data_IF_046252719861
#
_entry.id   IF_046252719861
#
_cell.length_a   1.000
_cell.length_b   1.000
_cell.length_c   1.000
_cell.angle_alpha   90.00
_cell.angle_beta   90.00
_cell.angle_gamma   90.00
#
_symmetry.space_group_name_H-M   'P 1'
#
loop_
_entity.id
_entity.type
_entity.pdbx_description
1 polymer ?
#
# COMPACT_ATOMS: atom_id res chain seq x y z
N UNK A 1 -10.71 8.41 23.09
CA UNK A 1 -10.55 7.58 21.93
C UNK A 1 -9.51 7.53 21.14
N UNK A 2 -8.53 6.47 20.72
CA UNK A 2 -7.87 6.70 19.59
C UNK A 2 -8.61 6.81 18.39
N UNK A 3 -8.27 8.05 17.81
CA UNK A 3 -8.60 8.39 16.69
C UNK A 3 -7.50 8.78 15.36
N UNK A 4 -8.07 8.71 14.04
CA UNK A 4 -6.70 8.82 12.87
C UNK A 4 -6.25 7.38 12.53
N UNK A 5 -5.55 7.70 11.41
CA UNK A 5 -4.64 7.20 10.61
C UNK A 5 -3.64 7.41 10.75
N UNK A 6 -2.10 6.86 10.98
CA UNK A 6 -0.68 7.50 10.53
C UNK A 6 -0.48 6.78 9.29
N UNK A 7 -0.24 7.35 8.33
CA UNK A 7 1.00 6.75 7.35
C UNK A 7 2.14 6.85 7.27
N UNK A 8 2.54 5.77 7.50
CA UNK A 8 4.24 6.41 7.19
C UNK A 8 4.92 5.29 6.77
N UNK A 9 6.00 5.33 5.99
CA UNK A 9 6.86 4.79 5.28
C UNK A 9 7.20 5.54 3.79
N UNK A 10 7.51 5.02 2.89
CA UNK A 10 7.90 5.37 1.30
C UNK A 10 7.17 6.24 0.88
N UNK A 11 7.59 7.80 0.67
CA UNK A 11 6.92 9.19 0.20
C UNK A 11 7.58 9.31 -1.02
N UNK A 12 6.83 9.28 -2.50
CA UNK A 12 7.61 9.43 -3.48
C UNK A 12 7.09 9.78 -4.32
N UNK A 13 7.54 10.52 -5.76
CA UNK A 13 6.45 11.18 -6.67
C UNK A 13 6.52 10.25 -7.80
N UNK A 14 5.93 9.94 -8.44
CA UNK A 14 5.61 9.19 -9.85
C UNK A 14 5.68 9.98 -10.81
N UNK A 15 6.63 9.88 -11.93
CA UNK A 15 6.41 10.79 -13.04
C UNK A 15 6.08 9.91 -14.26
N UNK A 16 4.87 9.95 -14.30
CA UNK A 16 4.38 8.90 -15.36
C UNK A 16 5.01 9.67 -17.45
N UNK A 17 5.90 8.55 -17.84
CA UNK A 17 6.45 9.04 -19.31
C UNK A 17 5.88 8.43 -20.12
N UNK A 18 4.92 8.85 -21.24
CA UNK A 18 3.93 8.50 -21.89
C UNK A 18 5.22 8.74 -22.88
N UNK A 19 5.86 7.03 -23.70
CA UNK A 19 6.51 6.88 -25.09
C UNK A 19 5.81 6.66 -25.80
N UNK A 20 6.89 7.02 -27.47
CA UNK A 20 6.35 6.60 -28.65
C UNK A 20 6.14 5.31 -29.13
N UNK A 21 6.90 4.81 -28.44
CA UNK A 21 7.67 3.48 -28.60
C UNK A 21 8.90 2.67 -27.79
N UNK A 22 9.18 1.47 -27.06
CA UNK A 22 10.16 0.87 -26.47
C UNK A 22 11.59 0.48 -27.56
N UNK A 23 12.09 1.23 -26.85
CA UNK A 23 13.44 1.79 -27.79
C UNK A 23 14.45 0.36 -27.24
N UNK A 24 14.90 -0.12 -28.51
CA UNK A 24 16.55 -1.46 -27.85
C UNK A 24 17.19 -0.49 -27.37
N UNK A 25 17.78 -0.77 -26.67
CA UNK A 25 19.78 -0.56 -25.82
C UNK A 25 19.99 -0.14 -26.80
N UNK A 26 20.87 0.90 -26.09
CA UNK A 26 21.52 2.34 -27.41
C UNK A 26 20.42 3.04 -27.80
N UNK A 27 19.28 3.07 -28.52
CA UNK A 27 18.48 3.80 -28.85
C UNK A 27 17.64 5.03 -28.45
N UNK A 28 17.26 5.66 -28.98
CA UNK A 28 16.29 6.88 -28.42
C UNK A 28 15.06 6.78 -29.14
N UNK A 29 14.21 6.86 -27.90
CA UNK A 29 12.22 7.19 -27.75
C UNK A 29 12.40 8.47 -27.76
N UNK A 30 10.80 8.91 -27.75
CA UNK A 30 10.35 10.50 -27.57
C UNK A 30 9.45 10.34 -26.62
N UNK A 31 9.72 10.96 -25.78
CA UNK A 31 8.47 11.22 -24.63
C UNK A 31 7.21 12.54 -25.39
N UNK A 32 6.49 11.78 -25.34
CA UNK A 32 5.06 12.58 -26.01
C UNK A 32 4.16 13.52 -24.47
N UNK A 33 4.25 12.72 -23.80
CA UNK A 33 4.05 13.42 -22.40
C UNK A 33 4.52 12.87 -20.91
N UNK A 34 4.38 14.53 -19.95
CA UNK A 34 4.11 13.86 -18.57
C UNK A 34 3.71 13.87 -17.98
N UNK A 35 3.03 13.55 -16.61
CA UNK A 35 2.62 13.72 -15.55
C UNK A 35 3.22 13.25 -14.56
N UNK A 36 2.99 14.13 -13.45
CA UNK A 36 3.51 12.99 -12.14
C UNK A 36 2.57 13.86 -10.73
N UNK A 37 2.55 12.67 -10.03
CA UNK A 37 1.45 12.71 -8.75
C UNK A 37 2.72 12.23 -7.73
N UNK A 38 1.68 12.16 -6.33
CA UNK A 38 2.33 11.23 -5.60
C UNK A 38 1.69 10.01 -5.13
N UNK A 39 3.14 9.15 -5.00
CA UNK A 39 2.78 7.96 -5.30
C UNK A 39 3.66 7.07 -3.65
N UNK A 40 3.68 5.87 -4.01
CA UNK A 40 4.22 4.91 -2.83
C UNK A 40 2.92 4.49 -1.45
N UNK A 41 3.02 3.78 -0.85
CA UNK A 41 2.18 3.19 0.03
C UNK A 41 1.32 4.10 0.96
N UNK A 42 1.93 5.12 1.65
CA UNK A 42 1.55 5.72 2.36
C UNK A 42 0.98 6.99 1.94
N UNK A 43 1.10 7.48 0.90
CA UNK A 43 0.73 8.56 -0.09
C UNK A 43 -0.47 8.26 -0.48
N UNK A 44 -0.84 6.93 -1.21
CA UNK A 44 -1.68 6.37 -2.19
C UNK A 44 -2.87 6.17 -1.24
N UNK A 45 -2.64 5.14 0.05
CA UNK A 45 -3.54 5.03 1.23
C UNK A 45 -4.04 6.17 1.80
N UNK A 46 -3.44 7.23 1.79
CA UNK A 46 -4.01 8.35 2.60
C UNK A 46 -4.48 9.47 1.64
N UNK A 47 -4.25 9.58 0.41
CA UNK A 47 -5.32 10.40 -0.36
C UNK A 47 -6.26 9.57 -1.11
N UNK A 48 -6.25 8.46 -0.80
CA UNK A 48 -7.90 7.94 -1.11
C UNK A 48 -8.74 8.05 -0.09
N UNK A 49 -8.15 7.51 1.24
CA UNK A 49 -8.46 8.06 2.57
C UNK A 49 -9.57 9.61 3.02
N UNK A 50 -8.50 10.59 2.49
CA UNK A 50 -8.81 11.95 2.49
C UNK A 50 -9.72 12.59 1.39
N UNK A 51 -10.04 11.35 0.06
CA UNK A 51 -11.57 11.24 -0.95
C UNK A 51 -12.61 10.74 -0.56
N UNK A 52 -12.40 9.56 0.31
CA UNK A 52 -13.73 9.00 0.95
C UNK A 52 -14.14 9.73 1.52
N UNK A 53 -13.55 10.72 2.66
CA UNK A 53 -13.67 11.16 4.03
C UNK A 53 -12.99 12.11 4.28
N UNK A 54 -13.33 13.37 4.11
CA UNK A 54 -12.40 14.50 4.45
C UNK A 54 -12.31 14.73 6.05
N UNK A 55 -12.84 14.21 6.71
CA UNK A 55 -13.47 14.45 7.90
C UNK A 55 -12.41 13.61 8.69
N UNK A 56 -12.01 12.48 8.12
CA UNK A 56 -10.96 11.52 9.18
C UNK A 56 -9.74 12.03 9.34
N UNK A 57 -9.42 11.73 10.78
CA UNK A 57 -8.32 12.58 11.40
C UNK A 57 -7.16 11.53 9.88
N UNK A 58 -6.68 12.47 9.25
CA UNK A 58 -4.74 11.62 8.69
C UNK A 58 -3.75 12.41 9.29
N UNK A 59 -2.81 11.42 8.78
CA UNK A 59 -1.15 12.03 9.67
C UNK A 59 -0.35 11.40 8.60
N UNK A 60 0.57 11.85 7.86
CA UNK A 60 1.61 11.73 6.88
C UNK A 60 2.92 11.61 7.87
N UNK A 61 3.57 10.38 7.66
CA UNK A 61 5.22 10.95 8.41
C UNK A 61 5.85 9.50 7.37
N UNK A 62 7.07 10.16 7.39
CA UNK A 62 8.20 9.69 6.70
C UNK A 62 9.42 10.97 6.56
N UNK A 63 10.10 10.24 5.56
CA UNK A 63 11.05 10.94 5.08
C UNK A 63 10.88 11.90 3.37
N UNK A 64 11.46 13.47 3.04
CA UNK A 64 11.69 13.79 1.92
C UNK A 64 12.44 14.58 1.23
N UNK A 65 13.43 14.91 0.52
CA UNK A 65 14.38 15.77 0.49
C UNK A 65 14.13 16.95 0.54
N UNK A 66 14.56 18.05 0.99
CA UNK A 66 14.72 19.12 0.77
C UNK A 66 15.06 20.30 -1.03
N UNK A 67 13.91 19.63 -1.63
CA UNK A 67 13.75 19.79 -2.98
C UNK A 67 12.34 20.23 -3.91
N UNK A 68 12.61 20.36 -5.06
CA UNK A 68 11.23 20.74 -5.17
C UNK A 68 9.88 19.65 -5.75
N UNK A 69 10.39 18.63 -5.46
CA UNK A 69 9.42 17.41 -5.13
C UNK A 69 8.85 17.09 -3.87
N UNK A 70 9.72 17.42 -2.82
CA UNK A 70 9.54 17.31 -1.69
C UNK A 70 8.12 18.68 -1.50
N UNK A 71 8.67 19.43 -1.77
CA UNK A 71 7.56 20.83 -1.59
C UNK A 71 6.28 20.61 -2.42
N UNK A 72 6.41 19.69 -4.02
CA UNK A 72 4.83 19.55 -4.37
C UNK A 72 4.14 18.21 -3.56
N UNK A 73 4.87 17.32 -2.95
CA UNK A 73 4.66 16.73 -1.96
C UNK A 73 3.67 17.37 -0.63
N UNK A 74 4.29 17.86 -0.15
CA UNK A 74 4.21 18.38 1.19
C UNK A 74 2.36 19.28 0.76
N UNK A 75 2.76 20.26 -0.71
CA UNK A 75 1.39 20.86 -0.93
C UNK A 75 0.28 20.15 -1.00
N UNK A 76 0.47 18.56 -1.90
CA UNK A 76 -0.60 18.26 -2.08
C UNK A 76 -0.98 16.99 -0.50
N UNK A 77 -0.19 16.69 0.33
CA UNK A 77 -0.61 15.97 1.61
C UNK A 77 -1.41 17.57 2.06
N UNK A 78 -1.34 18.51 2.58
CA UNK A 78 -1.55 19.49 3.13
C UNK A 78 -3.21 19.74 1.98
N UNK A 79 -2.99 19.75 0.91
CA UNK A 79 -4.44 20.34 -0.09
C UNK A 79 -5.56 19.42 0.75
N UNK A 80 -4.89 18.31 0.68
CA UNK A 80 -6.64 16.88 1.02
C UNK A 80 -6.72 17.17 2.50
N UNK A 81 -6.06 18.41 3.51
CA UNK A 81 -6.59 18.07 4.89
C UNK A 81 -5.78 17.29 5.82
N UNK A 82 -4.46 16.20 5.08
CA UNK A 82 -3.73 15.35 5.71
C UNK A 82 -2.36 15.85 6.60
N UNK A 83 -2.51 15.90 7.94
CA UNK A 83 -1.15 16.49 8.79
C UNK A 83 0.23 16.08 8.59
N UNK A 84 0.84 17.13 8.02
CA UNK A 84 2.24 16.74 7.77
C UNK A 84 3.28 16.82 9.09
N UNK A 85 2.97 17.14 10.54
CA UNK A 85 3.84 17.51 11.21
C UNK A 85 4.76 16.22 11.79
N UNK A 86 4.49 14.95 11.18
CA UNK A 86 5.83 13.86 11.02
C UNK A 86 6.56 13.51 9.93
N UNK A 87 6.39 14.52 9.27
CA UNK A 87 6.94 14.55 7.79
C UNK A 87 8.77 15.27 8.05
N UNK A 88 9.79 14.48 7.62
CA UNK A 88 10.90 14.83 7.66
C UNK A 88 11.33 15.37 6.85
N UNK A 89 12.56 16.20 6.75
CA UNK A 89 13.12 16.30 5.20
C UNK A 89 14.59 16.34 5.23
N UNK A 90 15.39 15.47 4.45
CA UNK A 90 16.96 15.06 4.08
C UNK A 90 17.50 16.58 3.05
N UNK A 91 18.59 16.84 3.67
CA UNK A 91 19.59 17.76 3.83
C UNK A 91 20.42 17.14 2.34
N UNK A 92 20.82 15.70 2.12
CA UNK A 92 21.88 15.06 1.65
C UNK A 92 20.89 13.70 0.97
N UNK A 93 19.60 13.71 0.84
CA UNK A 93 19.27 12.88 -0.08
C UNK A 93 18.17 13.56 -0.96
N UNK A 94 17.73 13.87 -2.46
CA UNK A 94 16.50 13.71 -2.98
C UNK A 94 15.41 13.37 -2.38
N UNK A 95 14.06 14.01 -2.91
CA UNK A 95 12.58 13.04 -2.69
C UNK A 95 12.97 12.01 -3.43
N UNK A 96 12.37 10.80 -2.82
CA UNK A 96 11.92 9.57 -3.77
C UNK A 96 11.66 9.35 -4.98
N UNK A 97 11.65 9.05 -5.61
CA UNK A 97 10.61 9.28 -6.91
C UNK A 97 10.74 7.46 -7.96
N UNK A 98 9.72 7.71 -8.88
CA UNK A 98 9.49 6.23 -10.05
C UNK A 98 9.47 7.17 -11.20
N UNK A 99 10.23 7.01 -12.18
CA UNK A 99 10.07 7.13 -13.45
C UNK A 99 9.52 6.01 -13.70
N UNK A 100 8.49 6.39 -14.49
CA UNK A 100 7.51 5.17 -15.12
C UNK A 100 7.00 5.52 -16.62
N UNK A 101 7.78 4.28 -17.45
CA UNK A 101 8.16 4.63 -19.13
C UNK A 101 7.02 4.00 -18.96
N UNK A 102 5.38 4.10 -20.08
CA UNK A 102 4.38 3.64 -20.71
C UNK A 102 4.09 3.93 -21.56
N UNK A 103 4.32 2.93 -22.25
CA UNK A 103 4.26 2.97 -23.89
C UNK A 103 3.41 1.49 -24.15
N UNK A 104 2.44 1.30 -25.86
CA UNK A 104 2.40 0.19 -26.03
C UNK A 104 1.56 -1.18 -24.99
N UNK A 105 1.00 -0.26 -24.17
CA UNK A 105 0.31 -1.20 -22.77
C UNK A 105 1.37 -1.76 -22.01
N UNK A 106 2.48 -1.48 -22.05
CA UNK A 106 3.75 -1.81 -21.26
C UNK A 106 3.75 -0.70 -20.53
N UNK A 107 4.83 -1.22 -19.11
CA UNK A 107 4.78 0.16 -17.95
C UNK A 107 6.35 -0.95 -17.50
N UNK A 108 7.45 -0.16 -17.80
CA UNK A 108 8.31 -0.15 -16.93
C UNK A 108 8.99 1.27 -15.72
N UNK A 109 9.48 0.34 -14.48
CA UNK A 109 9.35 1.37 -13.11
C UNK A 109 11.28 1.64 -13.07
N UNK A 110 12.08 2.69 -13.17
CA UNK A 110 13.14 3.37 -12.58
C UNK A 110 12.61 3.75 -11.03
N UNK A 111 13.22 3.27 -9.69
CA UNK A 111 12.92 3.77 -8.47
C UNK A 111 14.12 4.55 -8.50
N UNK A 112 14.54 5.28 -7.48
CA UNK A 112 15.07 6.19 -6.68
C UNK A 112 14.27 6.24 -5.32
N UNK A 113 15.48 6.03 -4.55
CA UNK A 113 14.93 5.49 -3.17
C UNK A 113 14.79 6.95 -2.58
N UNK A 114 15.68 7.49 -2.65
CA UNK A 114 15.96 9.15 -2.30
C UNK A 114 16.04 8.94 -0.47
N UNK A 115 15.44 10.14 0.06
CA UNK A 115 15.38 10.30 1.07
C UNK A 115 14.66 9.33 1.65
N UNK A 116 13.82 8.67 1.96
CA UNK A 116 13.37 7.02 1.94
C UNK A 116 13.97 6.18 2.81
N UNK A 117 15.37 6.23 1.83
CA UNK A 117 16.34 5.05 2.79
C UNK A 117 16.77 5.77 3.94
N UNK A 118 16.90 6.99 4.14
CA UNK A 118 17.05 7.70 5.59
C UNK A 118 16.27 7.36 6.41
N UNK A 119 15.14 7.32 6.32
CA UNK A 119 13.65 7.08 7.31
C UNK A 119 14.44 5.90 8.63
N UNK A 120 14.34 6.18 9.81
CA UNK A 120 14.91 5.35 10.92
C UNK A 120 14.19 5.13 11.76
N UNK A 121 14.22 4.04 12.49
CA UNK A 121 13.21 3.99 13.59
C UNK A 121 13.02 4.80 14.39
N UNK A 122 13.63 5.54 14.85
CA UNK A 122 13.97 6.52 16.30
C UNK A 122 13.03 7.47 15.62
N UNK A 123 12.87 7.52 14.28
CA UNK A 123 11.66 8.77 13.71
C UNK A 123 10.11 8.50 14.02
N UNK A 124 10.29 7.28 13.51
CA UNK A 124 9.01 6.98 14.07
C UNK A 124 8.44 6.22 15.51
N UNK A 125 9.29 6.51 16.39
CA UNK A 125 9.09 6.21 17.82
C UNK A 125 8.85 7.23 18.50
N UNK A 126 8.87 8.27 17.76
CA UNK A 126 8.98 9.17 18.58
C UNK A 126 7.33 10.00 18.05
N UNK A 127 6.62 9.69 17.47
CA UNK A 127 5.18 9.73 17.25
C UNK A 127 4.68 8.97 18.80
N UNK A 128 4.61 9.84 19.83
CA UNK A 128 3.83 9.54 20.93
C UNK A 128 2.31 9.83 20.47
N UNK A 129 1.62 9.66 19.29
CA UNK A 129 0.60 9.99 19.88
C UNK A 129 -0.56 8.69 18.93
N UNK A 130 -1.33 8.22 19.89
CA UNK A 130 -2.45 7.12 19.82
C UNK A 130 -3.14 7.24 18.92
N UNK A 131 -3.07 7.12 17.54
CA UNK A 131 -3.92 6.98 16.25
C UNK A 131 -4.83 5.25 17.02
N UNK A 132 -6.08 5.28 15.70
CA UNK A 132 -6.32 4.20 16.05
C UNK A 132 -5.56 2.70 14.87
N UNK A 133 -4.83 3.65 13.49
CA UNK A 133 -4.18 2.71 12.72
C UNK A 133 -2.78 3.52 12.57
N UNK A 134 -1.82 2.56 12.33
CA UNK A 134 -0.26 2.64 12.24
C UNK A 134 -0.52 2.13 10.82
N UNK A 135 -0.60 2.62 9.76
CA UNK A 135 -0.08 2.07 8.78
C UNK A 135 0.98 2.04 7.79
N UNK A 136 2.38 0.97 7.45
CA UNK A 136 3.34 1.43 7.08
C UNK A 136 3.57 0.38 5.75
N UNK A 137 3.73 1.22 5.23
CA UNK A 137 4.43 0.87 3.63
C UNK A 137 4.90 1.50 3.00
N UNK A 138 6.03 0.56 2.27
CA UNK A 138 6.00 -0.46 1.64
C UNK A 138 7.54 -0.70 2.54
N UNK A 139 7.46 -2.05 3.05
CA UNK A 139 8.56 -3.08 3.79
C UNK A 139 8.94 -3.08 2.38
N UNK A 140 10.94 -3.42 2.40
CA UNK A 140 11.35 -3.82 1.36
C UNK A 140 12.26 -3.04 0.66
N UNK A 141 11.06 -1.36 0.67
CA UNK A 141 11.91 -0.28 -0.34
C UNK A 141 12.66 0.97 1.24
N UNK A 142 12.50 -0.02 2.47
CA UNK A 142 12.90 1.17 3.43
C UNK A 142 14.49 0.83 3.80
N UNK A 143 15.07 0.74 3.16
CA UNK A 143 16.91 0.65 4.07
C UNK A 143 16.91 0.29 5.26
N UNK A 144 16.90 1.28 6.13
CA UNK A 144 16.96 1.68 7.57
C UNK A 144 16.07 0.71 8.39
N UNK A 145 14.61 0.70 7.47
CA UNK A 145 14.01 -0.32 8.30
C UNK A 145 13.94 -1.39 8.27
N UNK A 146 14.28 -1.72 6.93
CA UNK A 146 14.66 -3.05 6.51
C UNK A 146 15.67 -3.61 6.89
N UNK A 147 16.63 -2.94 7.29
CA UNK A 147 17.97 -3.18 8.17
C UNK A 147 17.54 -4.21 9.44
N UNK A 148 18.74 -5.13 9.25
CA UNK A 148 18.43 -6.39 10.84
C UNK A 148 18.93 -5.67 12.23
N UNK A 149 17.96 -5.78 12.90
CA UNK A 149 18.04 -4.71 14.15
C UNK A 149 18.13 -6.18 15.75
N UNK A 150 19.11 -6.16 16.56
CA UNK A 150 19.22 -7.19 17.24
C UNK A 150 17.88 -7.74 17.90
N UNK A 151 17.04 -7.34 18.40
CA UNK A 151 16.07 -7.00 19.37
C UNK A 151 15.01 -7.78 18.66
N UNK A 152 14.16 -7.35 17.55
CA UNK A 152 13.06 -7.10 16.95
C UNK A 152 13.19 -7.66 15.68
N UNK A 153 14.28 -8.13 15.40
CA UNK A 153 15.08 -8.85 13.41
C UNK A 153 14.90 -7.76 12.66
N UNK A 154 14.06 -6.89 12.67
CA UNK A 154 14.47 -5.43 11.35
C UNK A 154 13.58 -4.14 12.39
N UNK A 155 14.80 -3.25 12.03
CA UNK A 155 13.71 -1.85 12.02
C UNK A 155 12.68 -1.41 12.16
N UNK A 156 11.98 -1.84 11.26
CA UNK A 156 10.18 -1.94 10.76
C UNK A 156 9.51 -3.01 11.60
N UNK A 157 9.82 -3.98 12.40
CA UNK A 157 9.67 -4.59 13.44
C UNK A 157 9.78 -4.25 15.15
N UNK A 158 11.10 -3.29 15.16
CA UNK A 158 10.68 -2.22 16.36
C UNK A 158 10.06 -1.01 16.27
N UNK A 159 9.72 -0.70 15.24
CA UNK A 159 8.88 0.79 15.11
C UNK A 159 7.36 -0.17 15.05
N UNK A 160 7.26 -0.92 14.67
CA UNK A 160 5.80 -1.90 14.70
C UNK A 160 5.04 -2.25 16.53
N UNK A 161 6.35 -2.67 16.90
CA UNK A 161 6.72 -3.18 18.50
C UNK A 161 6.02 -2.03 19.01
N UNK A 162 7.04 -0.80 18.74
CA UNK A 162 6.73 0.67 19.55
C UNK A 162 5.04 1.51 18.92
N UNK A 163 4.90 0.80 17.74
CA UNK A 163 3.41 1.37 17.49
C UNK A 163 2.29 0.54 18.44
N UNK A 164 2.32 -0.56 18.47
CA UNK A 164 1.48 -0.70 18.99
C UNK A 164 1.52 -0.77 20.80
N UNK A 165 2.87 -0.88 21.61
CA UNK A 165 3.01 0.03 22.63
C UNK A 165 2.19 0.93 22.90
N UNK A 166 2.02 2.15 22.29
CA UNK A 166 1.21 3.34 22.13
C UNK A 166 0.20 3.18 21.50
N UNK A 167 -0.48 2.38 21.55
CA UNK A 167 -1.82 1.61 21.34
C UNK A 167 -2.46 1.77 20.16
N UNK A 168 -1.58 1.90 18.93
CA UNK A 168 -2.37 1.80 17.74
C UNK A 168 -2.52 0.17 17.07
N UNK A 169 -3.05 -0.17 16.37
CA UNK A 169 -3.50 -1.68 15.59
C UNK A 169 -2.38 -1.33 13.87
N UNK A 170 -1.30 -2.05 14.22
CA UNK A 170 -0.49 -2.02 13.26
C UNK A 170 -1.10 -2.72 11.82
N UNK A 171 -0.91 -1.83 10.51
CA UNK A 171 -1.65 -1.89 9.38
C UNK A 171 -0.35 -2.05 8.17
N UNK A 172 0.23 -3.53 8.00
CA UNK A 172 1.29 -3.33 6.65
C UNK A 172 0.90 -3.71 5.40
N UNK A 173 1.71 -2.91 4.48
CA UNK A 173 1.71 -3.67 3.07
C UNK A 173 3.57 -3.66 2.86
N UNK A 174 3.25 -4.61 1.72
CA UNK A 174 5.09 -4.82 0.97
C UNK A 174 4.41 -4.57 -0.30
N UNK A 175 6.00 -4.92 -0.94
CA UNK A 175 6.32 -4.37 -2.37
C UNK A 175 6.63 -5.56 -2.77
N UNK A 176 6.48 -5.82 -3.72
CA UNK A 176 6.91 -7.60 -4.65
C UNK A 176 8.37 -7.95 -4.77
N UNK A 177 8.92 -8.34 -4.24
CA UNK A 177 10.60 -8.28 -4.14
C UNK A 177 10.63 -9.93 -3.89
N UNK A 178 12.37 -10.11 -4.59
CA UNK A 178 12.69 -11.52 -4.36
C UNK A 178 12.46 -12.51 -2.80
N UNK A 179 12.16 -13.88 -2.84
CA UNK A 179 11.81 -14.61 -1.76
C UNK A 179 12.97 -14.29 -0.68
N UNK A 180 13.94 -13.80 -0.87
CA UNK A 180 15.51 -14.28 -0.26
C UNK A 180 15.13 -12.83 0.57
N UNK A 181 14.57 -11.62 0.12
CA UNK A 181 14.50 -10.65 1.08
C UNK A 181 13.19 -10.35 1.91
N UNK A 182 12.10 -11.55 0.96
CA UNK A 182 11.28 -11.55 1.85
C UNK A 182 11.29 -12.38 3.60
N UNK A 183 12.16 -13.23 3.32
CA UNK A 183 12.57 -14.08 4.59
C UNK A 183 13.27 -13.05 5.66
N UNK A 184 14.04 -12.05 5.28
CA UNK A 184 15.18 -11.53 5.95
C UNK A 184 14.51 -10.27 6.52
N UNK A 185 12.82 -9.70 6.06
CA UNK A 185 13.11 -8.25 6.18
C UNK A 185 11.37 -8.73 6.57
N UNK A 186 10.32 -9.19 5.93
CA UNK A 186 9.07 -9.33 6.36
C UNK A 186 8.92 -10.57 7.53
N UNK A 187 9.52 -11.73 7.58
CA UNK A 187 9.29 -12.41 8.46
C UNK A 187 9.49 -12.45 10.31
N UNK A 188 10.39 -11.61 10.09
CA UNK A 188 10.98 -11.29 11.74
C UNK A 188 9.97 -9.82 11.81
N UNK A 189 9.30 -9.38 10.93
CA UNK A 189 8.07 -8.13 11.07
C UNK A 189 6.66 -8.71 11.46
N UNK A 190 6.23 -10.04 11.20
CA UNK A 190 4.87 -10.77 11.27
C UNK A 190 4.18 -10.46 12.86
N UNK A 191 5.19 -10.91 13.43
CA UNK A 191 4.62 -10.90 15.08
C UNK A 191 4.53 -9.34 15.63
N UNK A 192 4.60 -8.65 14.77
CA UNK A 192 4.14 -7.05 15.05
C UNK A 192 2.95 -6.29 14.38
N UNK A 193 2.66 -7.49 13.29
CA UNK A 193 1.60 -6.83 12.71
C UNK A 193 0.16 -7.40 13.33
N UNK A 194 -0.73 -6.45 13.25
CA UNK A 194 -2.09 -6.59 13.52
C UNK A 194 -2.90 -6.91 12.85
N UNK A 195 -2.86 -6.45 11.38
CA UNK A 195 -3.71 -6.27 10.20
C UNK A 195 -2.42 -6.32 9.27
N UNK A 196 -2.51 -7.88 7.87
CA UNK A 196 -1.67 -7.53 6.89
C UNK A 196 -2.25 -7.16 5.45
N UNK A 197 -2.18 -6.66 4.56
CA UNK A 197 -2.88 -6.73 3.51
C UNK A 197 -2.02 -6.42 1.85
N UNK A 198 -2.11 -7.59 1.32
CA UNK A 198 -0.97 -7.96 0.58
C UNK A 198 -1.73 -8.57 -0.57
N UNK A 199 -1.02 -8.74 -1.99
CA UNK A 199 -1.45 -9.78 -2.92
C UNK A 199 -1.65 -11.22 -2.65
N UNK A 200 -2.08 -11.55 -3.80
CA UNK A 200 -1.10 -12.95 -3.50
C UNK A 200 0.00 -13.50 -3.78
N UNK A 201 0.83 -13.02 -5.03
CA UNK A 201 2.14 -13.09 -5.34
C UNK A 201 3.16 -13.10 -3.85
N UNK A 202 2.54 -11.89 -3.49
CA UNK A 202 3.19 -11.58 -1.99
C UNK A 202 3.23 -12.78 -0.88
N UNK A 203 1.86 -13.45 -0.61
CA UNK A 203 1.49 -14.19 0.16
C UNK A 203 2.14 -15.64 -0.34
N UNK A 204 2.58 -15.89 -1.32
CA UNK A 204 2.98 -17.24 -1.93
C UNK A 204 4.37 -17.18 -1.61
N UNK A 205 5.49 -16.17 -1.33
CA UNK A 205 6.67 -15.85 -0.47
C UNK A 205 6.42 -16.73 0.52
N UNK A 206 5.71 -16.28 1.34
CA UNK A 206 5.29 -17.25 2.43
C UNK A 206 5.38 -18.48 2.73
N UNK A 207 4.52 -18.72 1.96
CA UNK A 207 4.13 -20.54 1.72
C UNK A 207 4.84 -21.04 0.89
N UNK A 208 6.05 -20.54 0.13
CA UNK A 208 7.06 -21.61 -0.83
C UNK A 208 6.68 -22.05 -1.71
N UNK A 209 5.34 -21.78 -2.27
CA UNK A 209 4.86 -22.26 -3.42
C UNK A 209 3.92 -20.93 -4.04
N UNK A 210 3.72 -21.32 -5.08
CA UNK A 210 2.80 -20.44 -6.27
C UNK A 210 1.55 -20.35 -6.02
N UNK A 211 0.77 -19.25 -5.61
CA UNK A 211 -0.46 -19.14 -5.61
C UNK A 211 -1.58 -19.54 -6.99
N UNK A 212 -0.05 -18.88 -8.53
CA UNK A 212 -1.07 -19.17 -9.59
C UNK A 212 -0.49 -20.39 -10.20
N UNK A 213 -1.15 -20.94 -10.72
CA UNK A 213 -1.09 -22.43 -12.36
C UNK A 213 -0.08 -21.44 -13.11
N UNK A 214 0.30 -22.55 -13.65
CA UNK A 214 0.92 -22.52 -15.19
C UNK A 214 0.46 -21.83 -16.25
N UNK A 215 -0.73 -21.46 -16.09
CA UNK A 215 -1.69 -21.14 -17.80
C UNK A 215 -2.02 -19.63 -16.90
N UNK A 216 -1.59 -19.15 -15.58
CA UNK A 216 -1.54 -17.94 -15.46
C UNK A 216 -2.83 -17.37 -14.00
N UNK A 217 -3.73 -18.84 -14.04
CA UNK A 217 -5.03 -18.71 -13.49
C UNK A 217 -4.79 -18.87 -12.21
N UNK A 218 -5.53 -18.71 -10.68
CA UNK A 218 -5.98 -18.76 -9.50
C UNK A 218 -6.08 -20.22 -9.21
N UNK A 219 -4.99 -20.19 -8.16
CA UNK A 219 -5.46 -21.53 -7.08
C UNK A 219 -5.82 -21.31 -6.09
N UNK A 220 -7.44 -21.53 -6.18
CA UNK A 220 -8.11 -20.59 -4.90
C UNK A 220 -7.56 -21.71 -3.47
N UNK A 221 -7.17 -22.86 -3.66
CA UNK A 221 -6.99 -23.91 -2.65
C UNK A 221 -6.03 -23.47 -1.87
N UNK A 222 -4.80 -22.49 -2.61
CA UNK A 222 -3.91 -22.63 -1.64
C UNK A 222 -3.97 -20.71 -1.05
N UNK A 223 -4.94 -20.06 -1.29
CA UNK A 223 -5.59 -19.41 -0.38
C UNK A 223 -5.22 -19.13 0.80
N UNK A 224 -6.23 -19.78 1.70
CA UNK A 224 -6.10 -19.96 2.33
C UNK A 224 -5.00 -20.70 3.81
N UNK A 225 -4.44 -22.08 2.99
CA UNK A 225 -3.05 -22.24 3.58
C UNK A 225 -2.09 -20.68 3.56
N UNK A 226 -2.05 -20.29 2.33
CA UNK A 226 -1.05 -18.93 2.18
C UNK A 226 -1.44 -17.83 3.57
N UNK A 227 -2.78 -17.85 3.55
CA UNK A 227 -3.16 -16.83 4.79
C UNK A 227 -3.12 -17.51 6.14
N UNK A 228 -3.17 -18.71 6.29
CA UNK A 228 -2.86 -19.73 7.44
C UNK A 228 -1.18 -19.67 7.76
N UNK A 229 -0.33 -19.21 6.99
CA UNK A 229 1.43 -19.21 6.67
C UNK A 229 1.54 -18.27 7.36
N UNK A 230 0.92 -17.40 7.07
CA UNK A 230 1.24 -15.47 7.70
C UNK A 230 0.74 -15.35 8.94
N UNK A 231 -0.83 -15.73 9.44
CA UNK A 231 -1.03 -15.78 11.15
C UNK A 231 0.00 -16.94 11.36
N UNK A 232 0.52 -18.22 11.42
CA UNK A 232 1.67 -18.69 12.25
C UNK A 232 2.95 -18.27 12.19
N UNK A 233 2.99 -17.51 10.94
CA UNK A 233 4.03 -16.30 11.17
C UNK A 233 4.42 -15.10 11.96
N UNK A 234 2.78 -15.04 12.72
CA UNK A 234 2.59 -14.19 14.11
C UNK A 234 1.65 -13.06 13.70
N UNK A 235 0.89 -12.99 12.19
CA UNK A 235 0.17 -11.36 12.46
C UNK A 235 -1.06 -12.15 13.46
N UNK A 236 -1.72 -10.65 14.39
CA UNK A 236 -2.45 -10.93 15.09
C UNK A 236 -3.36 -11.11 15.40
N UNK A 237 -3.98 -10.39 14.06
CA UNK A 237 -5.72 -10.34 13.58
C UNK A 237 -6.27 -10.67 12.53
N UNK A 238 -5.70 -10.23 11.47
CA UNK A 238 -6.25 -10.05 10.60
C UNK A 238 -5.26 -10.36 8.91
N UNK A 239 -5.14 -11.10 8.28
CA UNK A 239 -4.73 -11.40 6.91
C UNK A 239 -6.14 -11.38 6.07
N UNK A 240 -5.39 -9.98 5.05
CA UNK A 240 -6.31 -9.92 3.36
C UNK A 240 -4.99 -9.98 2.58
N UNK A 241 -5.74 -10.68 1.53
CA UNK A 241 -4.87 -11.02 0.12
C UNK A 241 -5.71 -10.64 -0.48
N UNK A 242 -5.95 -9.70 -1.93
CA UNK A 242 -6.34 -9.39 -2.92
C UNK A 242 -5.60 -9.79 -4.30
N UNK A 243 -6.08 -10.37 -5.03
CA UNK A 243 -6.30 -10.68 -6.69
C UNK A 243 -6.80 -10.36 -7.56
N UNK A 244 -6.62 -9.92 -8.84
CA UNK A 244 -7.35 -9.75 -9.74
C UNK A 244 -8.98 -10.08 -9.51
N UNK A 245 -9.25 -11.24 -9.38
CA UNK A 245 -10.36 -12.01 -9.31
C UNK A 245 -11.19 -11.54 -8.36
N UNK A 246 -10.52 -11.06 -7.17
CA UNK A 246 -11.23 -11.07 -6.11
C UNK A 246 -10.36 -10.59 -4.39
N UNK A 247 -11.38 -10.91 -3.54
CA UNK A 247 -10.16 -10.65 -1.82
C UNK A 247 -10.74 -12.02 -1.40
N UNK A 248 -9.61 -12.33 -0.33
CA UNK A 248 -9.20 -13.42 0.48
C UNK A 248 -9.07 -12.74 1.93
N UNK A 249 -9.92 -13.30 3.22
CA UNK A 249 -9.15 -12.79 4.58
C UNK A 249 -9.60 -14.50 5.17
N UNK A 250 -7.66 -13.99 6.49
CA UNK A 250 -8.51 -15.22 7.71
C UNK A 250 -8.12 -13.99 8.89
N UNK A 251 -8.97 -14.51 9.45
CA UNK A 251 -8.97 -13.65 11.10
C UNK A 251 -8.62 -14.57 12.11
N UNK A 252 -7.94 -13.58 13.30
CA UNK A 252 -7.19 -14.88 14.17
C UNK A 252 -8.61 -15.64 14.95
N UNK A 253 -9.75 -15.55 14.26
CA UNK A 253 -10.65 -17.20 15.01
C UNK A 253 -11.08 -18.03 14.25
N UNK A 254 -9.87 -18.21 12.98
CA UNK A 254 -9.75 -18.91 11.97
C UNK A 254 -10.92 -18.72 10.52
N UNK A 255 -11.91 -17.69 10.64
CA UNK A 255 -12.96 -17.69 9.75
C UNK A 255 -12.04 -17.18 8.49
N UNK A 256 -12.58 -18.10 7.59
CA UNK A 256 -12.03 -17.45 6.07
C UNK A 256 -13.25 -17.29 5.19
N UNK A 257 -12.74 -16.13 4.55
CA UNK A 257 -13.99 -15.60 3.82
C UNK A 257 -13.61 -15.41 2.24
N UNK A 258 -14.01 -15.54 1.24
CA UNK A 258 -13.89 -14.58 0.20
C UNK A 258 -14.85 -13.76 -0.60
N UNK A 259 -14.24 -12.50 -1.74
CA UNK A 259 -15.28 -12.12 -1.90
C UNK A 259 -14.72 -11.64 -3.54
N UNK A 260 -15.81 -12.15 -4.26
CA UNK A 260 -15.15 -11.40 -5.85
C UNK A 260 -14.80 -9.95 -6.48
N UNK A 261 -14.31 -10.08 -7.36
CA UNK A 261 -13.57 -8.40 -7.42
C UNK A 261 -15.03 -7.48 -8.29
N UNK A 262 -15.33 -6.31 -7.84
CA UNK A 262 -16.09 -5.51 -8.66
C UNK A 262 -15.93 -5.59 -10.06
N UNK A 263 -16.81 -5.98 -10.98
CA UNK A 263 -16.70 -6.55 -12.52
C UNK A 263 -16.12 -5.37 -13.06
N UNK A 264 -14.91 -4.87 -14.19
CA UNK A 264 -14.62 -4.36 -14.87
C UNK A 264 -14.36 -4.55 -16.40
N UNK A 265 -14.59 -4.03 -17.64
CA UNK A 265 -14.22 -4.25 -18.44
C UNK A 265 -12.95 -3.90 -18.96
N UNK A 266 -12.19 -5.10 -19.28
CA UNK A 266 -10.94 -4.52 -19.81
C UNK A 266 -10.45 -3.46 -19.81
N UNK A 267 -11.52 -3.49 -21.84
CA UNK A 267 -11.13 -2.13 -22.28
C UNK A 267 -11.09 -0.75 -21.85
N UNK A 268 -11.92 -0.95 -20.42
CA UNK A 268 -12.18 0.76 -19.62
C UNK A 268 -10.67 0.74 -18.53
N UNK A 269 -10.15 -0.01 -18.19
CA UNK A 269 -8.90 -0.05 -17.46
C UNK A 269 -7.93 0.90 -17.83
N UNK A 270 -7.66 2.13 -17.33
CA UNK A 270 -7.11 2.76 -17.74
C UNK A 270 -5.27 3.25 -17.07
N UNK A 271 -4.91 2.08 -15.65
CA UNK A 271 -4.13 1.84 -14.59
C UNK A 271 -4.14 1.58 -14.27
N UNK A 272 -3.10 0.56 -13.75
CA UNK A 272 -3.35 -0.50 -12.56
C UNK A 272 -2.56 0.13 -11.19
N UNK A 273 -1.59 1.32 -11.07
CA UNK A 273 -0.75 1.91 -10.95
C UNK A 273 -1.53 1.77 -9.57
N UNK A 274 -1.31 1.65 -8.23
CA UNK A 274 -1.84 1.81 -7.05
C UNK A 274 -3.46 0.71 -6.39
N UNK A 275 -3.25 -0.02 -7.41
CA UNK A 275 -4.73 -0.67 -7.55
C UNK A 275 -5.19 -1.68 -6.04
N UNK A 276 -3.27 -1.82 -5.24
CA UNK A 276 -3.34 -2.42 -4.21
C UNK A 276 -3.43 -1.48 -3.20
N UNK A 277 -3.36 -0.45 -3.05
CA UNK A 277 -3.12 0.86 -2.22
C UNK A 277 -4.82 1.17 -1.93
N UNK A 278 -5.78 1.23 -3.05
CA UNK A 278 -6.72 1.40 -3.02
C UNK A 278 -7.53 0.26 -2.60
N UNK A 279 -6.90 -1.02 -3.06
CA UNK A 279 -7.92 -1.44 -2.42
C UNK A 279 -7.42 -1.86 -0.54
N UNK A 280 -6.01 -1.45 -0.22
CA UNK A 280 -5.97 -1.45 1.30
C UNK A 280 -6.52 -0.23 2.01
N UNK A 281 -6.68 1.28 1.17
CA UNK A 281 -7.32 2.19 1.67
C UNK A 281 -9.09 2.14 1.82
N UNK A 282 -9.75 1.12 1.04
CA UNK A 282 -11.15 0.44 1.33
C UNK A 282 -11.37 -0.39 2.41
N UNK A 283 -10.61 -1.40 2.37
CA UNK A 283 -10.53 -2.02 3.65
C UNK A 283 -9.91 -1.31 5.08
N UNK A 284 -8.88 -0.74 5.18
CA UNK A 284 -8.80 0.50 6.25
C UNK A 284 -9.87 1.00 6.71
N UNK A 285 -10.55 2.22 5.85
CA UNK A 285 -11.72 2.44 5.85
C UNK A 285 -13.07 1.65 6.74
N UNK A 286 -13.43 0.66 6.14
CA UNK A 286 -14.30 0.16 6.36
C UNK A 286 -14.36 -0.46 7.74
N UNK A 287 -12.67 -1.11 8.13
CA UNK A 287 -12.01 -1.47 9.67
C UNK A 287 -12.31 -0.21 10.60
N UNK A 288 -12.02 1.11 9.95
CA UNK A 288 -11.85 2.07 11.13
C UNK A 288 -13.20 2.42 11.07
N UNK A 289 -14.34 2.56 10.59
CA UNK A 289 -16.03 3.10 10.33
C UNK A 289 -16.67 1.29 11.18
N UNK A 290 -15.80 0.25 11.87
CA UNK A 290 -16.30 -1.19 12.42
C UNK A 290 -17.42 -2.18 11.65
N UNK A 291 -17.19 -1.58 10.18
CA UNK A 291 -17.89 -2.59 9.41
C UNK A 291 -17.84 -3.78 9.27
N UNK A 292 -18.48 -4.70 8.99
CA UNK A 292 -18.16 -6.51 8.94
C UNK A 292 -16.96 -6.27 7.93
N UNK A 293 -16.37 -7.66 7.98
CA UNK A 293 -14.83 -8.20 7.21
C UNK A 293 -15.38 -7.98 5.94
N UNK A 294 -16.63 -8.68 5.59
CA UNK A 294 -16.78 -8.95 4.15
C UNK A 294 -17.09 -7.46 3.54
N UNK A 295 -18.09 -6.98 4.34
CA UNK A 295 -17.98 -5.08 3.96
C UNK A 295 -16.67 -4.74 3.80
N UNK A 296 -15.87 -4.60 4.35
CA UNK A 296 -14.54 -4.22 3.95
C UNK A 296 -13.67 -4.59 3.04
N UNK A 297 -14.14 -5.87 2.69
CA UNK A 297 -13.13 -6.58 1.68
C UNK A 297 -14.29 -6.38 0.36
N UNK A 298 -15.25 -5.87 0.02
CA UNK A 298 -15.88 -5.21 -1.04
C UNK A 298 -15.98 -3.82 -1.09
N UNK A 299 -15.67 -2.73 -0.11
CA UNK A 299 -15.24 -1.62 -0.16
C UNK A 299 -14.08 -1.86 -0.53
N UNK A 300 -12.67 -2.85 -0.23
CA UNK A 300 -11.32 -2.79 -0.88
C UNK A 300 -11.53 -2.77 -2.29
N UNK A 301 -12.33 -3.50 -2.52
CA UNK A 301 -12.88 -4.32 -4.15
C UNK A 301 -13.32 -2.72 -5.23
N UNK A 302 -14.34 -1.78 -4.58
CA UNK A 302 -14.80 -0.93 -5.47
C UNK A 302 -13.79 0.25 -5.16
N UNK A 303 -12.63 0.26 -4.31
CA UNK A 303 -12.03 0.91 -4.21
C UNK A 303 -10.72 1.01 -5.01
N UNK A 304 -10.71 -0.33 -5.24
CA UNK A 304 -9.64 -0.64 -6.58
C UNK A 304 -10.11 -0.24 -8.00
N UNK A 305 -11.84 -0.51 -8.28
CA UNK A 305 -12.29 -0.36 -9.29
C UNK A 305 -12.03 0.81 -9.85
N UNK A 306 -12.37 1.87 -9.08
CA UNK A 306 -11.98 3.35 -9.23
C UNK A 306 -11.20 3.56 -9.47
N UNK A 307 -9.99 3.24 -8.56
CA UNK A 307 -8.50 3.64 -9.10
C UNK A 307 -8.32 2.95 -11.05
N UNK A 308 -8.62 1.97 -11.03
CA UNK A 308 -8.63 1.26 -12.72
C UNK A 308 -8.67 1.86 -13.41
N UNK A 309 -9.93 3.03 -13.45
CA UNK A 309 -10.32 4.29 -13.77
C UNK A 309 -9.23 4.97 -14.28
N UNK A 310 -8.38 5.41 -13.70
CA UNK A 310 -7.44 6.66 -13.43
C UNK A 310 -5.53 5.78 -14.16
N UNK A 311 -5.34 6.64 -14.55
CA UNK A 311 -3.61 6.81 -15.37
C UNK A 311 -2.85 6.87 -14.15
N UNK A 312 -3.48 7.76 -12.92
CA UNK A 312 -2.58 7.68 -11.80
C UNK A 312 -2.75 7.10 -10.46
N UNK A 313 -2.05 6.83 -9.16
CA UNK A 313 -2.00 5.47 -8.40
C UNK A 313 -3.42 6.16 -7.62
N UNK A 314 -3.74 7.56 -7.54
CA UNK A 314 -5.09 7.79 -6.38
C UNK A 314 -6.17 8.79 -7.26
N UNK A 315 -5.19 9.21 -8.09
CA UNK A 315 -6.76 9.78 -9.29
C UNK A 315 -8.04 9.39 -9.67
N UNK A 316 -8.47 7.94 -9.01
CA UNK A 316 -9.34 7.69 -9.55
C UNK A 316 -10.42 7.44 -7.59
N UNK A 317 -10.06 7.95 -6.82
CA UNK A 317 -10.30 7.68 -5.52
C UNK A 317 -11.77 8.87 -5.39
N UNK A 318 -12.99 8.46 -4.73
CA UNK A 318 -13.59 8.94 -4.38
C UNK A 318 -15.05 8.99 -3.47
N UNK A 319 -15.40 9.83 -3.03
CA UNK A 319 -16.29 9.89 -1.78
C UNK A 319 -16.79 8.71 -1.33
N UNK A 320 -17.16 8.40 -0.24
CA UNK A 320 -17.38 7.45 0.38
C UNK A 320 -19.24 6.60 0.02
N UNK A 321 -20.17 8.01 0.00
CA UNK A 321 -21.11 7.98 -0.70
C UNK A 321 -21.41 7.43 -2.29
N UNK A 322 -20.35 7.20 -3.13
CA UNK A 322 -20.22 6.53 -4.30
C UNK A 322 -19.71 5.59 -4.40
N UNK A 323 -18.55 5.41 -3.40
CA UNK A 323 -18.42 3.84 -2.86
C UNK A 323 -19.41 2.59 -2.79
N UNK A 324 -20.43 3.44 -1.57
CA UNK A 324 -21.39 2.69 -1.07
C UNK A 324 -22.38 2.12 -2.22
N UNK A 325 -22.92 3.28 -2.62
CA UNK A 325 -23.49 2.95 -3.91
C UNK A 325 -23.31 1.28 -4.81
N UNK A 326 -21.55 1.79 -5.26
CA UNK A 326 -21.07 1.46 -6.29
C UNK A 326 -21.22 -0.60 -5.64
N UNK A 327 -20.49 -0.25 -4.18
CA UNK A 327 -21.05 -1.67 -3.57
C UNK A 327 -21.99 -2.73 -4.24
N UNK A 328 -22.89 -1.59 -3.24
CA UNK A 328 -24.15 -2.63 -3.64
C UNK A 328 -24.86 -2.31 -5.07
N UNK A 329 -24.37 -1.78 -5.92
CA UNK A 329 -24.47 -2.31 -7.16
C UNK A 329 -23.89 -3.97 -7.56
N UNK A 330 -23.13 -3.93 -7.48
CA UNK A 330 -21.66 -4.70 -7.52
C UNK A 330 -21.97 -6.37 -6.27
N UNK A 331 -22.37 -6.01 -5.41
CA UNK A 331 -22.60 -7.11 -4.10
C UNK A 331 -23.96 -7.59 -3.87
N UNK A 332 -24.91 -6.64 -4.13
CA UNK A 332 -25.88 -6.69 -3.66
C UNK A 332 -26.00 -5.94 -2.80
N UNK A 333 -27.63 -5.69 -2.28
CA UNK A 333 -27.34 -5.28 -0.55
C UNK A 333 -28.05 -5.61 0.14
#
# INVERSE_FOLDING_TARGET
MRDGIIGAGNWILDKVKTIDRWPGEGNLCNILAEEQAGGGGPCNVLFDLAAMDPALPLYAAGRIGADADGDFLLAEIRRRGIDDRFMARSAAAPTGYTDVMSGEGRRTFFHCRGANAELAPEELERIGFPARFFYLGYLLLLDRLDAPEPRFGTGAARVLAAMRRNGCETVVDFVSEAPEKFAKTVCPALPQIDILIINELEAACCLGKPVRKTDGSLDETRLRPAAECLMAGGVKSLVVLHYPEGAAALDKQGNFLTVPSCELERARIVGTNGAGDAFAAGVIYALYRNRPLREALELGSVSSYYNLLSPTASGGAVDFARMEEKRRSCFGG
#
